data_IF_753988727210
#
_entry.id   IF_753988727210
#
_cell.length_a   1.000
_cell.length_b   1.000
_cell.length_c   1.000
_cell.angle_alpha   90.00
_cell.angle_beta   90.00
_cell.angle_gamma   90.00
#
_symmetry.space_group_name_H-M   'P 1'
#
loop_
_entity.id
_entity.type
_entity.pdbx_description
1 polymer ?
#
# COMPACT_ATOMS: atom_id res chain seq x y z
N UNK A 1 -11.73 -6.95 -9.36
CA UNK A 1 -10.75 -6.32 -8.57
C UNK A 1 -9.42 -7.16 -9.13
N UNK A 2 -8.63 -6.32 -9.82
CA UNK A 2 -6.99 -7.21 -9.58
C UNK A 2 -6.15 -7.09 -8.66
N UNK A 3 -5.01 -7.91 -7.72
CA UNK A 3 -4.28 -7.56 -7.08
C UNK A 3 -3.05 -8.49 -7.57
N UNK A 4 -1.96 -7.77 -8.11
CA UNK A 4 -0.57 -7.92 -8.02
C UNK A 4 0.31 -7.97 -7.49
N UNK A 5 0.99 -9.28 -6.95
CA UNK A 5 2.02 -9.30 -5.43
C UNK A 5 3.73 -9.15 -6.65
N UNK A 6 3.94 -8.09 -6.74
CA UNK A 6 5.37 -7.33 -7.69
C UNK A 6 6.30 -8.28 -7.51
N UNK A 7 6.71 -7.66 -5.73
CA UNK A 7 8.06 -7.80 -5.29
C UNK A 7 8.46 -7.61 -4.11
N UNK A 8 9.10 -8.08 -3.36
CA UNK A 8 9.61 -7.87 -2.24
C UNK A 8 10.53 -7.28 -2.05
N UNK A 9 11.08 -6.36 -0.91
CA UNK A 9 12.72 -5.48 -0.78
C UNK A 9 13.23 -5.72 0.48
N UNK A 10 14.41 -5.43 0.79
CA UNK A 10 14.91 -6.06 1.74
C UNK A 10 14.65 -6.91 3.26
N UNK A 11 14.52 -8.13 2.83
CA UNK A 11 13.71 -9.11 3.46
C UNK A 11 15.13 -9.66 3.99
N UNK A 12 15.16 -9.80 5.66
CA UNK A 12 16.00 -10.27 6.67
C UNK A 12 16.26 -11.72 6.50
N UNK A 13 16.97 -12.60 6.56
CA UNK A 13 16.84 -14.13 7.23
C UNK A 13 16.71 -13.95 8.27
N UNK A 14 16.25 -15.08 8.88
CA UNK A 14 17.08 -15.25 10.71
C UNK A 14 17.93 -15.65 10.78
N UNK A 15 18.34 -14.66 11.60
CA UNK A 15 20.00 -14.42 11.77
C UNK A 15 20.37 -16.32 12.69
N UNK A 16 19.56 -16.88 13.23
CA UNK A 16 19.67 -17.95 13.95
C UNK A 16 20.13 -19.51 13.36
N UNK A 17 20.35 -19.50 11.72
CA UNK A 17 20.81 -20.90 11.07
C UNK A 17 22.43 -20.61 11.41
N UNK A 18 23.29 -21.59 11.57
CA UNK A 18 24.35 -22.15 11.37
C UNK A 18 24.97 -22.12 9.77
N UNK A 19 24.21 -21.92 8.97
CA UNK A 19 24.15 -21.88 7.40
C UNK A 19 23.27 -20.95 6.75
N UNK A 20 24.18 -19.96 5.83
CA UNK A 20 23.08 -18.39 5.65
C UNK A 20 21.86 -19.71 4.55
N UNK A 21 20.62 -19.57 5.05
CA UNK A 21 19.53 -20.08 4.15
C UNK A 21 18.96 -19.20 3.22
N UNK A 22 19.37 -19.61 1.92
CA UNK A 22 18.61 -18.48 1.03
C UNK A 22 17.18 -18.96 1.78
N UNK A 23 16.46 -17.73 1.35
CA UNK A 23 15.18 -17.38 1.37
C UNK A 23 14.44 -17.82 0.13
N UNK A 24 13.16 -18.52 0.40
CA UNK A 24 12.52 -19.24 -1.02
C UNK A 24 11.10 -18.23 -0.44
N UNK A 25 10.83 -17.04 -0.51
CA UNK A 25 9.81 -16.54 -0.42
C UNK A 25 8.50 -16.67 -1.08
N UNK A 26 7.47 -16.78 -0.45
CA UNK A 26 5.85 -16.82 -1.20
C UNK A 26 5.19 -15.38 -0.25
N UNK A 27 3.92 -15.11 -1.03
CA UNK A 27 3.05 -14.15 -0.16
C UNK A 27 1.82 -14.76 -0.51
N UNK A 28 1.12 -15.45 0.90
CA UNK A 28 -0.53 -15.07 1.29
C UNK A 28 -1.16 -13.85 1.42
N UNK A 29 -2.35 -13.65 0.86
CA UNK A 29 -3.19 -12.84 0.92
C UNK A 29 -4.59 -13.33 1.40
N UNK A 30 -4.96 -13.21 2.72
CA UNK A 30 -6.49 -13.22 3.19
C UNK A 30 -7.51 -11.84 3.04
N UNK A 31 -8.14 -12.17 2.33
CA UNK A 31 -9.25 -11.51 2.10
C UNK A 31 -10.57 -11.71 2.91
N UNK A 32 -10.82 -10.95 4.09
CA UNK A 32 -12.55 -10.98 4.85
C UNK A 32 -13.22 -11.15 3.80
N UNK A 33 -14.44 -12.40 4.16
CA UNK A 33 -15.40 -12.19 3.61
C UNK A 33 -16.25 -11.07 3.58
N UNK A 34 -17.33 -10.68 3.00
CA UNK A 34 -18.10 -9.75 3.35
C UNK A 34 -20.03 -10.18 3.95
N UNK A 35 -19.90 -11.65 3.76
CA UNK A 35 -21.01 -11.95 4.41
C UNK A 35 -20.36 -13.11 5.36
N UNK A 36 -21.27 -12.77 6.52
CA UNK A 36 -20.94 -13.28 8.24
C UNK A 36 -20.80 -14.89 7.98
N UNK A 37 -20.93 -15.76 7.28
CA UNK A 37 -21.48 -17.12 7.15
C UNK A 37 -20.50 -17.61 5.97
N UNK A 38 -19.58 -16.63 5.23
CA UNK A 38 -18.25 -17.58 4.01
C UNK A 38 -16.71 -17.51 4.49
N UNK A 39 -16.06 -18.53 4.17
CA UNK A 39 -15.19 -19.11 4.43
C UNK A 39 -14.41 -17.58 4.15
N UNK A 40 -12.86 -17.14 4.37
CA UNK A 40 -12.39 -16.10 4.41
C UNK A 40 -11.44 -16.65 3.13
N UNK A 41 -10.88 -15.47 1.49
CA UNK A 41 -10.53 -16.14 0.80
C UNK A 41 -9.14 -15.94 1.08
N UNK A 42 -7.95 -17.35 0.99
CA UNK A 42 -6.82 -17.75 1.17
C UNK A 42 -6.60 -17.39 -0.32
N UNK A 43 -5.62 -16.46 -0.86
CA UNK A 43 -4.59 -16.77 -2.64
C UNK A 43 -2.87 -17.05 -2.13
N UNK A 44 -2.59 -17.11 -2.76
CA UNK A 44 -0.77 -17.52 -2.45
C UNK A 44 -0.53 -17.32 -3.73
N UNK A 45 0.94 -16.93 -3.81
CA UNK A 45 1.65 -16.66 -4.71
C UNK A 45 2.79 -17.87 -5.11
N UNK A 46 3.31 -18.19 -5.94
CA UNK A 46 4.29 -19.50 -6.68
C UNK A 46 5.62 -19.10 -5.40
N UNK A 47 6.11 -19.56 -5.11
CA UNK A 47 7.69 -20.07 -4.27
C UNK A 47 8.61 -18.93 -5.22
N UNK A 48 9.41 -17.96 -4.96
CA UNK A 48 10.49 -17.53 -5.34
C UNK A 48 11.82 -18.59 -4.77
N UNK A 49 12.25 -19.18 -5.52
CA UNK A 49 13.18 -20.18 -4.99
C UNK A 49 14.63 -19.11 -5.55
N UNK A 50 15.00 -18.03 -6.37
CA UNK A 50 15.45 -17.50 -6.50
C UNK A 50 16.04 -15.60 -6.25
N UNK A 51 14.94 -15.27 -5.92
CA UNK A 51 15.08 -14.09 -5.33
C UNK A 51 15.62 -13.84 -3.96
N UNK A 52 15.96 -14.40 -3.07
CA UNK A 52 15.98 -14.79 -1.74
C UNK A 52 15.64 -13.28 -1.31
N UNK A 53 16.28 -12.17 -0.64
CA UNK A 53 16.24 -11.35 -0.05
C UNK A 53 15.21 -10.22 -0.66
N UNK A 54 15.40 -10.15 -2.40
CA UNK A 54 14.84 -9.45 -2.77
C UNK A 54 13.55 -10.29 -4.14
N UNK A 55 12.83 -10.76 -3.46
CA UNK A 55 11.95 -11.83 -4.53
C UNK A 55 11.01 -10.72 -5.24
N UNK A 56 10.89 -11.55 -6.28
CA UNK A 56 9.60 -11.27 -7.37
C UNK A 56 8.69 -11.98 -7.95
N UNK A 57 7.58 -12.09 -7.87
CA UNK A 57 6.46 -12.62 -8.55
C UNK A 57 5.76 -12.67 -9.47
N UNK A 58 5.10 -11.40 -9.73
CA UNK A 58 3.99 -10.98 -10.82
C UNK A 58 2.88 -11.99 -10.65
N UNK A 59 2.61 -12.76 -9.75
CA UNK A 59 1.44 -13.15 -9.89
C UNK A 59 0.10 -12.11 -9.49
N UNK A 60 -0.93 -12.66 -10.11
CA UNK A 60 -1.76 -11.79 -10.19
C UNK A 60 -3.35 -12.37 -9.48
N UNK A 61 -4.37 -12.06 -9.07
CA UNK A 61 -5.38 -12.62 -8.19
C UNK A 61 -6.61 -11.91 -8.68
N UNK A 62 -7.60 -12.40 -9.04
CA UNK A 62 -8.81 -11.97 -9.69
C UNK A 62 -9.66 -11.49 -7.61
N UNK A 63 -9.85 -10.75 -7.10
CA UNK A 63 -10.46 -10.83 -5.99
C UNK A 63 -12.07 -10.35 -5.89
N UNK A 64 -12.97 -11.16 -6.07
CA UNK A 64 -14.26 -10.48 -6.40
C UNK A 64 -14.54 -9.52 -5.32
N UNK A 65 -15.18 -8.40 -5.60
CA UNK A 65 -15.79 -7.43 -5.01
C UNK A 65 -16.98 -7.68 -5.35
N UNK A 66 -17.93 -8.18 -3.88
CA UNK A 66 -19.38 -8.35 -4.00
C UNK A 66 -20.04 -7.04 -4.63
N UNK A 67 -20.44 -6.77 -5.39
CA UNK A 67 -21.26 -5.25 -5.85
C UNK A 67 -22.52 -5.55 -4.78
N UNK A 68 -22.66 -6.29 -3.99
CA UNK A 68 -24.22 -6.03 -3.25
C UNK A 68 -23.36 -6.06 -2.02
N UNK A 69 -21.81 -6.25 -1.46
CA UNK A 69 -21.51 -6.35 -0.04
C UNK A 69 -20.75 -4.43 0.07
N UNK A 70 -22.16 -4.02 0.28
CA UNK A 70 -21.67 -2.65 0.76
C UNK A 70 -20.93 -2.20 1.89
N UNK A 71 -20.14 -3.51 2.35
CA UNK A 71 -18.63 -3.16 3.51
C UNK A 71 -17.68 -3.01 2.29
N UNK A 72 -17.40 -2.92 1.06
CA UNK A 72 -16.18 -2.43 0.62
C UNK A 72 -16.31 -1.34 -0.05
N UNK A 73 -17.71 -0.88 -0.02
CA UNK A 73 -17.70 0.82 -0.93
C UNK A 73 -18.26 1.56 0.65
N UNK A 74 -18.85 1.27 1.26
CA UNK A 74 -19.01 2.07 2.52
C UNK A 74 -17.99 2.33 3.77
N UNK A 75 -17.58 4.02 3.09
CA UNK A 75 -16.85 4.45 4.31
C UNK A 75 -16.78 4.16 5.36
N UNK A 76 -18.02 3.85 6.22
CA UNK A 76 -19.14 4.65 7.37
C UNK A 76 -18.89 3.76 8.44
N UNK A 77 -18.40 2.41 8.30
CA UNK A 77 -18.39 1.72 9.73
C UNK A 77 -17.07 1.11 9.83
N UNK A 78 -16.81 -0.24 8.92
CA UNK A 78 -15.47 -0.59 8.49
C UNK A 78 -14.74 -0.52 7.34
N UNK A 79 -13.76 -0.47 7.62
CA UNK A 79 -12.61 -0.38 6.09
C UNK A 79 -11.94 -2.09 6.47
N UNK A 80 -12.27 -2.64 4.91
CA UNK A 80 -12.14 -3.89 4.66
C UNK A 80 -10.45 -3.88 4.78
N UNK A 81 -9.87 -4.67 5.56
CA UNK A 81 -8.42 -4.47 5.38
C UNK A 81 -8.06 -6.00 4.72
N UNK A 82 -6.94 -6.00 3.89
CA UNK A 82 -6.64 -7.50 3.23
C UNK A 82 -5.26 -7.89 3.76
N UNK A 83 -5.18 -8.71 4.45
CA UNK A 83 -4.08 -9.16 5.28
C UNK A 83 -2.96 -10.01 4.25
N UNK A 84 -1.88 -9.43 3.86
CA UNK A 84 -0.49 -9.94 3.55
C UNK A 84 0.35 -10.27 4.75
N UNK A 85 0.67 -11.50 4.45
CA UNK A 85 1.32 -12.22 5.04
C UNK A 85 2.55 -13.15 4.13
N UNK A 86 3.67 -12.53 4.67
CA UNK A 86 4.66 -12.78 3.94
C UNK A 86 6.03 -14.34 4.29
N UNK A 87 6.12 -14.91 3.77
CA UNK A 87 6.76 -16.44 4.13
C UNK A 87 7.34 -16.82 3.70
N UNK A 88 8.64 -17.69 4.33
CA UNK A 88 9.94 -18.34 3.52
C UNK A 88 9.28 -19.82 3.37
N UNK A 89 9.61 -20.86 2.76
CA UNK A 89 9.67 -21.97 2.95
C UNK A 89 10.93 -22.41 3.36
N UNK A 90 11.10 -23.75 4.12
CA UNK A 90 12.37 -23.93 4.48
C UNK A 90 12.57 -25.64 4.09
N UNK A 91 13.56 -26.08 3.82
CA UNK A 91 14.18 -27.28 3.23
C UNK A 91 13.23 -28.84 3.52
N UNK A 92 12.95 -28.37 4.79
CA UNK A 92 12.02 -29.85 5.34
C UNK A 92 10.66 -29.46 5.31
N UNK A 93 10.36 -28.86 4.31
CA UNK A 93 9.04 -28.84 4.11
C UNK A 93 7.92 -27.79 5.22
N UNK A 94 8.88 -26.97 5.93
CA UNK A 94 8.08 -26.16 7.20
C UNK A 94 8.12 -24.40 6.21
N UNK A 95 7.29 -23.86 7.23
CA UNK A 95 7.25 -22.69 6.87
C UNK A 95 7.78 -21.62 7.66
N UNK A 96 8.25 -20.68 7.74
CA UNK A 96 8.41 -19.51 8.38
C UNK A 96 7.91 -18.24 8.03
N UNK A 97 7.37 -17.49 8.58
CA UNK A 97 6.65 -15.95 8.20
C UNK A 97 8.00 -15.10 8.77
N UNK A 98 8.45 -14.06 7.59
CA UNK A 98 9.27 -13.33 7.51
C UNK A 98 8.50 -11.62 8.42
N UNK A 99 7.17 -11.43 7.76
CA UNK A 99 6.56 -10.06 8.29
C UNK A 99 5.55 -10.66 7.54
N UNK A 100 4.44 -9.43 8.19
CA UNK A 100 3.00 -8.88 7.43
C UNK A 100 3.03 -7.45 7.53
N UNK A 101 1.65 -7.29 6.22
CA UNK A 101 1.22 -5.85 6.53
C UNK A 101 -0.22 -6.19 6.28
N UNK A 102 -1.05 -4.95 6.83
CA UNK A 102 -2.70 -4.92 5.90
C UNK A 102 -2.89 -3.57 4.96
N UNK A 103 -3.49 -4.48 3.87
CA UNK A 103 -3.65 -2.86 2.71
C UNK A 103 -5.27 -2.75 3.29
N UNK A 104 -5.37 -1.31 3.62
CA UNK A 104 -6.59 -1.05 4.05
C UNK A 104 -7.53 -0.08 2.57
N UNK A 105 -8.75 -0.61 2.67
CA UNK A 105 -9.43 -0.70 1.31
C UNK A 105 -9.36 0.62 0.72
N UNK A 106 -8.74 1.90 1.76
CA UNK A 106 -8.94 3.31 1.18
C UNK A 106 -8.09 3.77 0.24
N UNK A 107 -6.86 2.73 0.49
CA UNK A 107 -5.54 3.05 -0.76
C UNK A 107 -6.24 2.52 -2.04
N UNK A 108 -7.20 1.90 -2.12
CA UNK A 108 -7.70 0.84 -3.31
C UNK A 108 -8.32 1.44 -3.59
N UNK A 109 -9.59 2.23 -2.72
CA UNK A 109 -10.61 3.09 -3.28
C UNK A 109 -10.88 4.14 -3.02
N UNK A 110 -9.64 5.11 -3.34
CA UNK A 110 -9.67 6.63 -2.59
C UNK A 110 -10.67 7.37 -3.26
N UNK A 111 -11.62 7.02 -4.33
CA UNK A 111 -12.49 7.82 -5.40
C UNK A 111 -11.68 8.52 -6.17
N UNK A 112 -10.43 8.65 -6.59
CA UNK A 112 -9.45 9.85 -7.59
C UNK A 112 -9.13 8.71 -8.31
N UNK A 113 -9.19 7.48 -9.10
CA UNK A 113 -8.60 6.91 -9.64
C UNK A 113 -9.83 6.76 -11.05
N UNK A 114 -9.38 6.56 -12.29
CA UNK A 114 -10.53 5.79 -13.09
C UNK A 114 -10.61 4.49 -13.06
N UNK A 115 -11.51 4.00 -13.48
CA UNK A 115 -11.76 2.51 -13.73
C UNK A 115 -11.11 2.10 -14.33
N UNK A 116 -10.01 0.55 -14.15
CA UNK A 116 -9.14 0.36 -15.03
C UNK A 116 -7.86 0.92 -14.58
N UNK A 117 -7.58 2.27 -14.23
CA UNK A 117 -6.14 2.45 -13.65
C UNK A 117 -5.43 1.71 -13.04
N UNK A 118 -3.79 1.18 -12.98
CA UNK A 118 -3.20 0.42 -12.15
C UNK A 118 -2.42 1.15 -11.07
N UNK A 119 -2.43 1.08 -10.29
CA UNK A 119 -1.95 1.63 -8.97
C UNK A 119 -0.66 0.69 -8.72
N UNK A 120 0.47 1.05 -7.96
CA UNK A 120 1.32 0.37 -7.13
C UNK A 120 1.62 1.13 -5.74
N UNK A 121 1.36 0.27 -5.30
CA UNK A 121 1.88 0.07 -3.43
C UNK A 121 2.73 -0.19 -2.70
N UNK A 122 3.72 0.26 -1.87
CA UNK A 122 4.76 -0.32 -1.38
C UNK A 122 4.17 -0.02 0.27
N UNK A 123 4.21 -1.01 0.88
CA UNK A 123 3.65 -1.74 2.24
C UNK A 123 5.15 -2.13 3.15
N UNK A 124 5.47 -1.39 4.28
CA UNK A 124 6.29 -1.70 4.90
C UNK A 124 5.88 -3.08 5.72
N UNK A 125 6.48 -4.26 5.85
CA UNK A 125 6.36 -5.20 6.30
C UNK A 125 6.63 -4.79 8.05
N UNK A 126 5.42 -5.80 8.84
CA UNK A 126 5.32 -5.73 10.39
C UNK A 126 6.22 -6.88 10.72
N UNK A 127 7.22 -6.92 11.87
CA UNK A 127 7.28 -8.07 12.52
C UNK A 127 6.08 -9.15 13.21
N UNK A 128 6.29 -10.46 13.26
CA UNK A 128 5.52 -11.03 13.61
C UNK A 128 4.37 -10.17 15.31
N UNK A 129 5.85 -10.22 15.96
CA UNK A 129 5.11 -9.23 17.24
C UNK A 129 3.95 -7.91 17.21
N UNK A 130 4.01 -7.81 15.60
CA UNK A 130 3.27 -6.47 15.17
C UNK A 130 4.18 -5.07 15.35
N UNK A 131 5.99 -5.53 15.73
CA UNK A 131 6.83 -4.26 15.68
C UNK A 131 7.20 -3.69 14.47
N UNK A 132 7.67 -2.65 14.23
CA UNK A 132 8.12 -2.06 12.58
C UNK A 132 9.19 -3.15 12.29
N UNK A 133 9.03 -4.07 11.05
CA UNK A 133 9.89 -5.00 10.78
C UNK A 133 10.56 -4.29 9.56
N UNK A 134 11.14 -5.53 9.08
CA UNK A 134 12.28 -5.03 8.12
C UNK A 134 11.71 -5.43 6.67
N UNK A 135 11.95 -4.96 5.41
CA UNK A 135 11.54 -4.77 4.33
C UNK A 135 10.50 -4.22 3.83
N UNK A 136 10.23 -4.12 2.66
CA UNK A 136 9.07 -3.68 1.95
C UNK A 136 8.23 -4.78 0.76
N UNK A 137 6.99 -4.64 0.63
CA UNK A 137 6.48 -5.50 -0.01
C UNK A 137 5.79 -4.48 -1.75
N UNK A 138 5.96 -4.56 -2.22
CA UNK A 138 5.54 -4.10 -3.60
C UNK A 138 4.52 -4.58 -3.91
N UNK A 139 3.41 -4.13 -4.34
CA UNK A 139 1.93 -4.46 -4.84
C UNK A 139 1.46 -3.28 -6.58
N UNK A 140 0.52 -4.08 -7.22
CA UNK A 140 -0.18 -3.38 -8.06
C UNK A 140 -1.86 -3.51 -7.91
N UNK A 141 -2.36 -3.03 -8.00
CA UNK A 141 -3.85 -3.05 -8.01
C UNK A 141 -4.66 -2.07 -8.95
N UNK A 142 -5.90 -2.92 -10.00
CA UNK A 142 -6.41 -2.75 -10.60
C UNK A 142 -7.81 -2.56 -10.47
N UNK A 143 -8.49 -1.66 -10.02
CA UNK A 143 -10.20 -2.00 -10.25
C UNK A 143 -10.71 -1.96 -11.30
N UNK A 144 -11.69 -2.76 -11.82
CA UNK A 144 -12.55 -3.45 -12.50
C UNK A 144 -13.81 -2.24 -12.84
N UNK A 145 -14.27 -1.49 -13.61
CA UNK A 145 -15.02 -0.46 -14.59
C UNK A 145 -16.29 -0.77 -13.85
N UNK A 146 -16.64 -2.07 -13.34
CA UNK A 146 -17.81 -2.07 -13.10
C UNK A 146 -18.69 -1.79 -11.75
N UNK A 147 -17.62 -1.14 -10.80
CA UNK A 147 -17.87 -0.13 -9.41
C UNK A 147 -18.14 0.81 -9.58
N UNK A 148 -19.44 0.81 -7.96
CA UNK A 148 -19.89 1.93 -8.66
C UNK A 148 -19.19 3.16 -8.51
N UNK A 149 -19.95 4.30 -9.29
CA UNK A 149 -19.06 5.51 -9.42
C UNK A 149 -19.60 6.28 -7.99
N UNK A 150 -18.47 6.14 -7.18
CA UNK A 150 -18.42 6.89 -5.97
C UNK A 150 -18.12 8.46 -6.79
N UNK A 151 -19.35 8.79 -7.08
CA UNK A 151 -19.45 10.29 -7.34
C UNK A 151 -18.96 11.18 -6.29
N UNK A 152 -18.10 12.16 -5.98
CA UNK A 152 -17.45 12.57 -4.82
C UNK A 152 -18.43 13.82 -5.12
N UNK A 153 -19.26 13.80 -3.77
CA UNK A 153 -20.05 14.86 -3.69
C UNK A 153 -19.46 16.68 -3.91
N UNK A 154 -19.43 16.40 -5.74
CA UNK A 154 -18.72 17.78 -6.22
C UNK A 154 -19.63 19.09 -5.32
N UNK A 155 -19.40 19.40 -4.74
CA UNK A 155 -19.60 20.68 -3.54
C UNK A 155 -20.82 21.36 -4.19
N UNK A 156 -21.96 20.55 -3.53
CA UNK A 156 -22.84 21.41 -4.11
C UNK A 156 -22.76 22.69 -3.28
N UNK A 157 -22.48 24.08 -4.25
CA UNK A 157 -22.38 25.03 -3.64
C UNK A 157 -24.11 25.68 -3.91
N UNK A 158 -24.65 25.80 -2.41
CA UNK A 158 -25.38 26.17 -1.95
C UNK A 158 -25.66 27.80 -3.09
N UNK A 159 -26.32 27.97 -4.45
CA UNK A 159 -26.64 29.04 -4.69
C UNK A 159 -28.14 29.84 -3.61
N UNK A 160 -27.78 31.15 -3.43
CA UNK A 160 -29.23 31.86 -2.78
C UNK A 160 -29.24 32.19 -1.37
N UNK A 161 -28.60 33.41 -0.81
CA UNK A 161 -29.66 33.70 0.54
C UNK A 161 -29.78 32.95 1.70
N UNK A 162 -29.43 33.34 2.72
CA UNK A 162 -29.73 33.77 3.83
C UNK A 162 -28.60 34.61 4.78
N UNK A 163 -28.68 35.60 5.05
CA UNK A 163 -28.08 36.27 5.79
C UNK A 163 -28.50 36.45 6.97
N UNK A 164 -27.77 35.61 8.01
CA UNK A 164 -27.39 36.50 9.54
C UNK A 164 -26.60 35.40 10.28
N UNK A 165 -25.66 36.17 10.82
CA UNK A 165 -24.97 36.38 11.94
C UNK A 165 -24.09 34.94 12.09
N UNK A 166 -22.59 34.97 11.74
CA UNK A 166 -21.33 33.82 12.89
C UNK A 166 -20.16 35.00 12.71
N UNK A 167 -19.97 35.41 14.18
CA UNK A 167 -18.54 35.82 14.14
C UNK A 167 -17.32 35.70 12.97
N UNK A 168 -16.84 36.97 12.53
CA UNK A 168 -15.45 36.78 11.76
C UNK A 168 -14.51 36.20 12.30
N UNK A 169 -13.64 35.22 12.31
CA UNK A 169 -12.83 34.99 12.17
C UNK A 169 -11.78 34.71 11.18
N UNK A 170 -10.40 35.88 11.44
CA UNK A 170 -10.01 36.11 10.36
C UNK A 170 -9.12 35.23 9.67
N UNK A 171 -8.88 36.05 8.19
CA UNK A 171 -8.67 35.02 7.39
C UNK A 171 -6.60 34.63 7.63
N UNK A 172 -6.79 33.37 8.16
CA UNK A 172 -4.92 32.44 8.66
C UNK A 172 -4.79 32.98 6.74
N UNK A 173 -3.74 33.46 6.29
CA UNK A 173 -2.72 33.64 5.35
C UNK A 173 -1.98 32.51 4.96
N UNK A 174 -2.32 31.72 3.85
CA UNK A 174 -1.78 30.44 3.02
C UNK A 174 -0.30 30.88 2.66
N UNK A 175 1.18 30.42 3.38
CA UNK A 175 2.03 30.80 3.07
C UNK A 175 3.20 29.71 2.15
N UNK A 176 2.80 30.12 1.17
CA UNK A 176 3.64 29.18 0.41
C UNK A 176 5.00 29.31 0.17
N UNK A 177 6.08 28.54 0.68
CA UNK A 177 7.48 28.63 0.58
C UNK A 177 8.00 27.90 -1.28
N UNK A 178 8.79 28.94 -1.31
CA UNK A 178 10.17 29.13 -2.51
C UNK A 178 11.25 28.11 -2.42
N UNK A 179 11.67 26.57 -2.98
CA UNK A 179 12.23 26.00 -2.84
C UNK A 179 13.96 26.44 -3.04
N UNK A 180 14.80 27.29 -2.19
CA UNK A 180 15.84 27.85 -2.74
C UNK A 180 16.46 26.86 -3.50
N UNK A 181 17.69 26.83 -4.52
CA UNK A 181 18.37 25.80 -5.05
C UNK A 181 19.79 26.95 -4.76
N UNK A 182 20.55 26.03 -3.88
CA UNK A 182 21.76 26.40 -3.78
C UNK A 182 22.71 26.23 -4.89
N UNK A 183 23.42 27.13 -5.22
CA UNK A 183 24.07 27.61 -6.26
C UNK A 183 25.48 26.96 -5.72
N UNK A 184 26.21 25.72 -6.81
CA UNK A 184 27.68 25.41 -6.39
C UNK A 184 28.60 26.77 -6.22
N UNK A 185 29.31 26.76 -5.01
CA UNK A 185 30.08 27.96 -4.74
C UNK A 185 31.73 27.97 -6.01
N UNK A 186 31.76 29.16 -6.31
CA UNK A 186 32.89 29.48 -6.78
C UNK A 186 34.39 29.13 -6.96
N UNK A 187 35.23 28.96 -7.08
CA UNK A 187 36.58 28.58 -6.67
C UNK A 187 37.24 29.67 -7.06
N UNK A 188 37.60 30.41 -6.22
CA UNK A 188 38.24 31.81 -6.49
C UNK A 188 40.05 31.29 -6.43
N UNK A 189 40.21 31.00 -7.64
CA UNK A 189 42.11 30.87 -7.87
C UNK A 189 42.77 32.19 -8.12
N UNK A 190 43.52 32.96 -7.47
CA UNK A 190 45.29 33.26 -7.47
C UNK A 190 45.24 34.72 -7.42
N UNK A 191 46.01 35.27 -6.90
CA UNK A 191 46.33 36.70 -7.12
C UNK A 191 47.99 36.40 -6.28
N UNK A 192 48.53 35.88 -7.01
CA UNK A 192 49.91 36.98 -6.75
C UNK A 192 50.30 38.04 -7.21
N UNK A 193 50.57 38.71 -6.44
CA UNK A 193 51.48 40.04 -7.48
C UNK A 193 52.51 40.54 -6.23
N UNK A 194 53.79 40.78 -6.52
CA UNK A 194 54.95 41.30 -5.69
C UNK A 194 55.39 41.65 -4.58
#
# INVERSE_FOLDING_TARGET
MELTVISADDLKPKSSALFPRRLRPFVTLTVPSTNGDKPVHVYQTTVDDAGGTNPSWGDKFHIPLDHNSTSFYQRQYYHPLIYLQLCTKDLMGGQTQLGWCQIPAADILDGLSPAGHVRRLSYRLRARDGCRGHGVVNIAVKLDGSGPVIMCPQSQRPSSYDRRNWPEMGLGQTVIGIPVRQLPEAETRRGKDY
#
